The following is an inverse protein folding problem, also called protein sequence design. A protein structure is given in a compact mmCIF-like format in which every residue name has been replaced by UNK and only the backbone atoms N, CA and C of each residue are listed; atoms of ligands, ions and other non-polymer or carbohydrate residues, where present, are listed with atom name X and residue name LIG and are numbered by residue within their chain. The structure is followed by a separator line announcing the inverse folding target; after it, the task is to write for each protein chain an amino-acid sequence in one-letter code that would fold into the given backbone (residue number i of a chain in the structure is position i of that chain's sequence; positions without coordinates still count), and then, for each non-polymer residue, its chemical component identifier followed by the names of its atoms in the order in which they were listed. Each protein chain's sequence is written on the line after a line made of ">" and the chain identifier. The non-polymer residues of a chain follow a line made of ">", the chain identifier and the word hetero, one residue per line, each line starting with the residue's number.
data_IF_471228891822
#
_entry.id   IF_471228891822
#
_cell.length_a   1.000
_cell.length_b   1.000
_cell.length_c   1.000
_cell.angle_alpha   90.00
_cell.angle_beta   90.00
_cell.angle_gamma   90.00
#
_symmetry.space_group_name_H-M   'P 1'
#
loop_
_entity.id
_entity.type
_entity.pdbx_description
1 polymer ?
#
# COMPACT_ATOMS: atom_id res chain seq x y z
N UNK A 1 -10.53 18.63 37.39
CA UNK A 1 -9.95 19.09 36.30
C UNK A 1 -9.51 18.18 35.14
N UNK A 2 -8.34 17.28 36.12
CA UNK A 2 -7.31 15.99 35.24
C UNK A 2 -7.94 15.09 34.50
N UNK A 3 -9.28 14.31 35.09
CA UNK A 3 -9.96 13.54 34.45
C UNK A 3 -10.58 13.74 33.15
N UNK A 4 -10.81 15.06 32.69
CA UNK A 4 -11.49 15.49 31.31
C UNK A 4 -10.64 15.86 30.36
N UNK A 5 -8.69 16.38 30.88
CA UNK A 5 -8.06 16.83 30.13
C UNK A 5 -7.39 15.30 29.74
N UNK A 6 -7.52 14.28 30.07
CA UNK A 6 -6.77 12.78 30.05
C UNK A 6 -7.71 12.28 29.41
N UNK A 7 -8.66 11.79 29.20
CA UNK A 7 -9.76 11.65 28.46
C UNK A 7 -10.03 11.78 27.09
N UNK A 8 -9.48 13.69 27.04
CA UNK A 8 -9.89 14.24 25.94
C UNK A 8 -8.56 14.00 25.21
N UNK A 9 -6.96 14.00 25.29
CA UNK A 9 -5.98 13.78 24.61
C UNK A 9 -5.93 12.06 24.03
N UNK A 10 -6.75 10.96 25.26
CA UNK A 10 -6.33 9.74 24.65
C UNK A 10 -7.36 9.75 23.25
N UNK A 11 -8.77 10.55 23.63
CA UNK A 11 -9.87 10.62 21.91
C UNK A 11 -8.78 10.89 20.70
N UNK A 12 -8.20 12.01 21.27
CA UNK A 12 -7.05 12.71 19.99
C UNK A 12 -6.04 11.49 19.64
N UNK A 13 -5.77 10.99 20.49
CA UNK A 13 -4.72 9.57 20.04
C UNK A 13 -5.24 9.04 19.33
N UNK A 14 -6.45 8.04 19.63
CA UNK A 14 -7.56 7.42 18.69
C UNK A 14 -7.86 7.39 17.24
N UNK A 15 -8.03 8.98 17.31
CA UNK A 15 -8.40 9.50 15.92
C UNK A 15 -7.54 9.78 15.02
N UNK A 16 -6.41 9.74 15.37
CA UNK A 16 -5.13 9.57 14.42
C UNK A 16 -4.71 8.66 13.67
N UNK A 17 -4.86 7.27 14.01
CA UNK A 17 -5.02 6.17 13.19
C UNK A 17 -5.41 6.02 12.04
N UNK A 18 -6.87 6.62 12.00
CA UNK A 18 -7.44 6.17 11.00
C UNK A 18 -7.55 7.26 9.17
N UNK A 19 -6.08 6.99 9.07
CA UNK A 19 -5.73 7.97 7.73
C UNK A 19 -6.41 7.24 6.45
N UNK A 20 -6.75 5.73 6.54
CA UNK A 20 -6.66 5.46 5.44
C UNK A 20 -8.66 5.21 4.97
N UNK A 21 -9.10 5.75 3.89
CA UNK A 21 -10.33 5.91 3.65
C UNK A 21 -11.21 4.56 3.01
N UNK A 22 -9.91 3.55 2.87
CA UNK A 22 -10.26 2.69 2.03
C UNK A 22 -9.32 1.37 1.86
N UNK A 23 -9.78 -0.01 3.09
CA UNK A 23 -8.36 -0.81 3.38
C UNK A 23 -8.87 -2.19 2.58
N UNK A 24 -8.80 -2.76 1.92
CA UNK A 24 -8.71 -4.66 1.70
C UNK A 24 -7.71 -5.17 2.55
N UNK A 25 -8.22 -6.32 2.94
CA UNK A 25 -7.68 -7.18 3.65
C UNK A 25 -7.71 -8.11 2.12
N UNK A 26 -6.49 -8.98 2.40
CA UNK A 26 -5.93 -10.64 2.05
C UNK A 26 -5.26 -11.60 2.75
N UNK A 27 -5.95 -12.40 3.19
CA UNK A 27 -4.94 -13.69 3.90
C UNK A 27 -4.44 -14.38 2.36
N UNK A 28 -3.29 -14.72 2.43
CA UNK A 28 -2.33 -15.76 1.45
C UNK A 28 -1.18 -16.69 2.23
N UNK A 29 -1.42 -17.83 1.48
CA UNK A 29 -0.73 -18.88 2.17
C UNK A 29 0.78 -18.55 1.88
N UNK A 30 1.46 -19.61 2.74
CA UNK A 30 2.94 -19.25 2.46
C UNK A 30 3.52 -19.94 1.57
N UNK A 31 4.38 -19.21 0.43
CA UNK A 31 4.90 -20.02 -1.22
C UNK A 31 3.73 -19.75 -2.25
N UNK A 32 2.73 -19.28 -1.46
CA UNK A 32 1.52 -18.75 -3.01
C UNK A 32 1.85 -17.64 -3.90
N UNK A 33 1.85 -17.97 -4.75
CA UNK A 33 1.77 -17.20 -5.99
C UNK A 33 0.74 -15.67 -5.63
N UNK A 34 0.94 -14.72 -5.73
CA UNK A 34 -0.06 -13.59 -5.73
C UNK A 34 0.00 -12.30 -6.62
N UNK A 35 -1.07 -12.06 -7.12
CA UNK A 35 -0.99 -11.35 -8.05
C UNK A 35 -1.98 -9.81 -7.71
N UNK A 36 -1.29 -8.74 -7.48
CA UNK A 36 -1.54 -7.51 -7.17
C UNK A 36 -2.15 -6.92 -8.20
N UNK A 37 -3.48 -7.07 -8.35
CA UNK A 37 -4.76 -7.07 -9.77
C UNK A 37 -5.33 -5.53 -9.37
N UNK A 38 -5.63 -5.21 -7.86
CA UNK A 38 -6.44 -3.61 -7.50
C UNK A 38 -5.58 -2.70 -7.95
N UNK A 39 -4.28 -2.47 -8.48
CA UNK A 39 -3.52 -1.62 -8.86
C UNK A 39 -2.94 -1.20 -10.65
N UNK A 40 -3.99 -2.60 -11.03
CA UNK A 40 -3.77 -2.35 -12.63
C UNK A 40 -3.56 -0.88 -13.17
N UNK A 41 -2.41 -0.81 -14.08
CA UNK A 41 -2.45 0.68 -15.71
C UNK A 41 -1.60 1.53 -13.61
N UNK A 42 -1.14 1.39 -12.74
CA UNK A 42 -0.51 2.10 -11.55
C UNK A 42 1.43 2.26 -12.67
N UNK A 43 1.89 3.21 -12.26
CA UNK A 43 3.29 3.67 -12.69
C UNK A 43 4.00 2.79 -11.95
N UNK A 44 3.66 2.99 -10.80
CA UNK A 44 4.42 2.71 -9.39
C UNK A 44 3.27 1.72 -7.87
N UNK A 45 4.05 1.05 -7.26
CA UNK A 45 3.28 0.67 -6.09
C UNK A 45 4.24 0.55 -5.06
N UNK A 46 3.78 1.95 -4.21
CA UNK A 46 4.57 1.53 -2.45
C UNK A 46 4.10 0.85 -2.01
N UNK A 47 4.69 -0.10 -1.07
CA UNK A 47 4.74 -1.27 -0.09
C UNK A 47 4.72 -0.70 1.32
N UNK A 48 4.56 -0.94 2.58
CA UNK A 48 4.77 -1.02 3.70
C UNK A 48 5.63 -2.16 4.42
N UNK A 49 6.69 -2.88 4.34
CA UNK A 49 6.64 -4.05 4.43
C UNK A 49 7.65 -3.97 6.03
N UNK A 50 8.30 -5.30 6.79
CA UNK A 50 8.92 -5.29 7.79
C UNK A 50 10.19 -4.90 7.15
N UNK A 51 10.84 -4.88 6.24
CA UNK A 51 12.31 -4.15 5.78
C UNK A 51 11.93 -2.86 5.61
N UNK A 52 10.88 -1.83 5.82
CA UNK A 52 10.46 -0.56 5.50
C UNK A 52 10.11 -0.12 4.21
N UNK A 53 9.87 1.07 3.82
CA UNK A 53 8.75 1.75 2.75
C UNK A 53 9.69 1.22 1.51
N UNK A 54 8.87 0.81 0.43
CA UNK A 54 9.70 0.18 -0.87
C UNK A 54 9.07 1.24 -2.02
N UNK A 55 9.49 1.20 -2.99
CA UNK A 55 9.05 1.05 -4.26
C UNK A 55 9.13 0.58 -5.26
N UNK A 56 7.45 -0.26 -5.86
CA UNK A 56 8.44 -0.89 -7.34
C UNK A 56 7.26 -0.52 -8.75
N UNK A 57 8.33 -0.04 -9.42
CA UNK A 57 8.00 0.83 -10.34
C UNK A 57 8.02 -0.19 -11.60
N UNK A 58 6.73 0.27 -12.07
CA UNK A 58 6.88 -0.49 -13.55
C UNK A 58 7.06 0.19 -14.84
N UNK A 59 7.30 1.39 -14.84
CA UNK A 59 8.15 2.26 -15.93
C UNK A 59 9.58 2.98 -15.55
N UNK A 60 10.16 3.47 -16.25
CA UNK A 60 11.48 4.42 -16.24
C UNK A 60 12.62 3.68 -15.85
N UNK A 61 13.74 3.91 -15.56
CA UNK A 61 15.05 3.70 -14.73
C UNK A 61 14.77 2.28 -14.10
N UNK A 62 14.04 2.48 -12.90
CA UNK A 62 13.97 1.12 -11.91
C UNK A 62 12.96 0.33 -12.49
N UNK A 63 12.32 0.13 -13.76
CA UNK A 63 11.46 -0.88 -13.77
C UNK A 63 11.79 -2.15 -13.72
N UNK A 64 10.49 -3.38 -12.76
CA UNK A 64 10.66 -4.25 -12.29
C UNK A 64 11.67 -4.18 -10.90
N UNK A 65 11.85 -3.19 -10.68
CA UNK A 65 12.61 -3.37 -9.50
C UNK A 65 12.14 -2.48 -8.00
N UNK A 66 12.30 -3.02 -7.36
CA UNK A 66 11.97 -2.09 -6.05
C UNK A 66 12.99 -1.41 -5.31
N UNK A 67 13.06 -0.19 -5.15
CA UNK A 67 13.32 0.74 -4.79
C UNK A 67 13.32 1.58 -3.09
N UNK A 68 13.95 1.70 -2.30
CA UNK A 68 13.86 2.54 -1.41
C UNK A 68 13.77 4.15 -1.15
N UNK A 69 13.19 4.72 -0.17
CA UNK A 69 13.16 6.20 -0.02
C UNK A 69 14.62 7.18 -0.59
N UNK A 70 15.49 6.09 -0.68
CA UNK A 70 16.98 6.81 -0.76
C UNK A 70 17.20 6.48 -2.19
N UNK A 71 16.10 5.58 -2.93
CA UNK A 71 16.84 5.70 -4.51
C UNK A 71 17.47 4.46 -4.39
N UNK A 72 17.96 3.56 -3.45
CA UNK A 72 18.50 2.46 -3.69
C UNK A 72 17.85 1.24 -3.87
N UNK A 73 18.09 0.48 -5.20
CA UNK A 73 18.06 -0.88 -5.26
C UNK A 73 17.59 -1.47 -4.55
N UNK A 74 17.16 -2.61 -4.02
CA UNK A 74 16.47 -3.81 -3.51
C UNK A 74 16.45 -5.12 -4.50
N UNK A 75 16.62 -6.16 -3.74
CA UNK A 75 16.34 -7.42 -4.48
C UNK A 75 15.03 -7.28 -4.76
N UNK A 76 14.97 -7.69 -6.10
CA UNK A 76 13.46 -8.14 -7.04
C UNK A 76 13.20 -9.58 -7.07
N UNK A 77 13.89 -10.06 -6.79
CA UNK A 77 14.39 -11.68 -7.97
C UNK A 77 12.76 -12.35 -7.40
N UNK A 78 12.08 -12.14 -6.59
CA UNK A 78 10.61 -13.05 -6.17
C UNK A 78 9.67 -12.34 -6.77
N UNK A 79 9.50 -10.80 -7.52
CA UNK A 79 8.80 -10.22 -8.27
C UNK A 79 9.09 -10.47 -9.28
N UNK A 80 7.45 -9.72 -10.11
CA UNK A 80 7.58 -9.20 -11.87
C UNK A 80 6.60 -9.00 -11.67
N UNK A 81 6.64 -8.07 -13.05
CA UNK A 81 5.52 -6.98 -13.51
C UNK A 81 5.29 -7.67 -14.94
N UNK A 82 3.85 -7.96 -14.88
CA UNK A 82 2.69 -8.88 -15.85
C UNK A 82 1.91 -7.77 -16.21
N UNK A 83 2.55 -6.74 -17.22
CA UNK A 83 1.38 -5.85 -18.06
C UNK A 83 1.08 -4.73 -16.70
N UNK A 84 1.62 -4.03 -15.58
CA UNK A 84 1.22 -3.36 -14.89
C UNK A 84 0.42 -4.01 -13.88
N UNK A 85 0.51 -5.60 -13.59
CA UNK A 85 0.25 -5.88 -12.25
C UNK A 85 1.65 -6.22 -11.66
N UNK A 86 1.80 -6.43 -10.25
CA UNK A 86 2.58 -6.77 -9.61
C UNK A 86 2.50 -8.08 -8.71
N UNK A 87 3.28 -9.22 -9.53
CA UNK A 87 3.48 -10.26 -8.99
C UNK A 87 4.31 -10.72 -8.21
N UNK A 88 3.97 -11.46 -6.92
CA UNK A 88 4.99 -12.11 -5.85
C UNK A 88 4.79 -13.28 -6.25
N UNK A 89 5.97 -14.08 -6.78
CA UNK A 89 6.18 -15.99 -6.71
C UNK A 89 5.71 -16.20 -6.31
N UNK A 90 6.32 -16.61 -5.01
CA UNK A 90 6.30 -16.84 -3.48
C UNK A 90 6.04 -16.13 -2.91
N UNK A 91 4.74 -16.14 -2.12
CA UNK A 91 4.51 -15.10 -0.90
C UNK A 91 5.30 -15.55 0.49
N UNK A 92 5.95 -14.38 1.07
CA UNK A 92 6.59 -14.90 2.75
C UNK A 92 6.74 -14.31 3.43
N UNK A 93 6.96 -14.36 4.88
CA UNK A 93 6.76 -13.26 6.33
C UNK A 93 7.46 -11.80 5.66
N UNK A 94 8.02 -11.45 4.86
CA UNK A 94 8.64 -10.30 4.08
C UNK A 94 7.99 -9.73 3.39
N UNK A 95 7.05 -10.20 2.85
CA UNK A 95 6.07 -9.80 2.07
C UNK A 95 4.66 -8.64 2.45
N UNK A 96 4.36 -9.83 3.62
CA UNK A 96 3.61 -9.22 4.96
C UNK A 96 3.46 -7.35 4.80
N UNK A 97 2.02 -6.85 4.90
CA UNK A 97 2.56 -5.20 4.97
C UNK A 97 1.35 -4.66 3.81
N UNK A 98 1.47 -3.51 4.01
CA UNK A 98 0.27 -2.46 2.82
C UNK A 98 1.14 -2.38 1.59
N UNK A 99 0.13 -2.07 0.50
CA UNK A 99 0.33 -2.10 -0.46
C UNK A 99 -0.69 -1.13 -1.31
N UNK A 100 -0.41 0.23 -2.14
CA UNK A 100 -1.08 1.17 -2.07
C UNK A 100 -0.04 1.75 -3.95
N UNK A 101 -0.98 2.22 -4.59
CA UNK A 101 -0.38 2.56 -6.01
C UNK A 101 0.46 3.92 -5.70
N UNK A 102 1.05 4.42 -6.58
CA UNK A 102 2.07 4.99 -6.59
C UNK A 102 2.39 5.90 -7.58
N UNK A 103 2.21 7.20 -7.38
CA UNK A 103 1.85 8.27 -6.94
C UNK A 103 0.50 8.29 -5.86
N UNK A 104 0.11 8.71 -4.61
CA UNK A 104 -1.31 7.94 -4.35
C UNK A 104 -2.36 8.48 -5.07
N UNK A 105 -2.77 7.76 -5.76
CA UNK A 105 -4.75 7.91 -6.66
C UNK A 105 -5.68 8.22 -5.65
N UNK A 106 -6.13 9.70 -6.03
CA UNK A 106 -7.42 10.33 -5.04
C UNK A 106 -8.65 10.19 -6.05
N UNK A 107 -9.72 9.49 -6.06
CA UNK A 107 -10.50 9.34 -6.56
C UNK A 107 -11.22 10.17 -6.12
N UNK A 108 -11.91 11.37 -7.28
CA UNK A 108 -12.89 12.23 -7.21
C UNK A 108 -14.26 12.11 -7.88
N UNK A 109 -15.31 12.05 -7.14
CA UNK A 109 -16.50 12.13 -7.61
C UNK A 109 -17.22 13.37 -7.72
N UNK A 110 -17.57 14.03 -9.13
CA UNK A 110 -18.15 15.51 -9.14
C UNK A 110 -19.76 14.50 -9.01
N UNK A 111 -20.56 15.81 -7.95
CA UNK A 111 -21.93 15.48 -7.73
C UNK A 111 -22.57 16.87 -8.17
N UNK A 112 -23.93 16.93 -8.06
CA UNK A 112 -24.71 18.06 -8.56
C UNK A 112 -24.67 19.68 -7.86
N UNK A 113 -23.98 19.19 -6.64
CA UNK A 113 -23.86 20.36 -5.95
C UNK A 113 -22.54 20.20 -5.03
N UNK A 114 -21.12 19.78 -6.06
CA UNK A 114 -20.25 19.84 -5.70
C UNK A 114 -19.03 18.61 -5.89
N UNK A 115 -18.28 18.12 -5.10
CA UNK A 115 -17.66 17.15 -5.34
C UNK A 115 -16.79 16.36 -4.24
N UNK A 116 -16.70 15.15 -4.00
CA UNK A 116 -16.05 14.13 -2.73
C UNK A 116 -14.94 13.88 -3.59
N UNK A 117 -13.63 13.82 -2.96
CA UNK A 117 -12.75 13.39 -2.85
C UNK A 117 -11.85 11.88 -2.10
N UNK A 118 -11.56 10.88 -2.44
CA UNK A 118 -11.29 10.06 -1.25
C UNK A 118 -9.76 9.65 -1.69
N UNK A 119 -9.12 8.93 -0.86
CA UNK A 119 -7.76 8.16 -1.01
C UNK A 119 -7.89 7.16 -1.93
N UNK A 120 -7.25 6.26 -2.87
CA UNK A 120 -7.25 5.51 -3.41
C UNK A 120 -6.91 3.90 -2.47
N UNK A 121 -7.53 2.71 -3.31
CA UNK A 121 -7.49 1.69 -2.02
C UNK A 121 -5.90 1.51 -1.04
N UNK A 122 -5.99 1.01 -0.60
CA UNK A 122 -4.78 0.41 -0.15
C UNK A 122 -5.18 -1.40 0.58
N UNK A 123 -4.32 -2.18 0.59
CA UNK A 123 -4.14 -3.60 0.16
C UNK A 123 -3.39 -4.25 1.12
N UNK A 124 -3.79 -4.82 1.78
CA UNK A 124 -3.57 -5.18 3.01
C UNK A 124 -3.61 -6.71 2.73
N UNK A 125 -2.06 -7.53 3.26
CA UNK A 125 -1.17 -8.65 2.66
C UNK A 125 -1.08 -9.41 4.05
N UNK A 126 -1.57 -10.90 4.47
CA UNK A 126 -1.37 -11.34 5.79
C UNK A 126 -1.27 -12.53 5.56
N UNK A 127 -0.26 -13.10 6.48
CA UNK A 127 -0.43 -14.71 6.34
C UNK A 127 -1.42 -15.70 7.06
N UNK A 128 -2.35 -16.59 6.31
CA UNK A 128 -3.69 -17.41 6.35
C UNK A 128 -2.75 -18.15 7.33
#
# INVERSE_FOLDING_TARGET
>A
MNRIVICSFLLFALLSISTEASVAQQLVKENEKVEIDVFKGAKAIKRKVAAGEQIFHFEGEFKGLFVDENGKTMDSSNYEDNNGVLIIKKFAKADVGSYAEHPPKIIKTKTDHGFSAVPGPVLELSLS
#
